data_IF_281653012525
#
_entry.id   IF_281653012525
#
_cell.length_a   1.000
_cell.length_b   1.000
_cell.length_c   1.000
_cell.angle_alpha   90.00
_cell.angle_beta   90.00
_cell.angle_gamma   90.00
#
_symmetry.space_group_name_H-M   'P 1'
#
loop_
_entity.id
_entity.type
_entity.pdbx_description
1 polymer ?
#
# COMPACT_ATOMS: atom_id res chain seq x y z
N UNK A 1 62.76 44.44 -37.80
CA UNK A 1 62.13 44.17 -35.96
C UNK A 1 61.90 42.87 -35.91
N UNK A 2 63.11 42.04 -35.08
CA UNK A 2 63.49 40.87 -35.04
C UNK A 2 61.92 40.49 -33.33
N UNK A 3 61.96 39.14 -33.76
CA UNK A 3 60.87 38.72 -32.17
C UNK A 3 61.89 38.48 -31.29
N UNK A 4 61.95 38.89 -29.60
CA UNK A 4 62.44 38.31 -29.03
C UNK A 4 62.11 37.41 -28.19
N UNK A 5 63.05 36.44 -27.82
CA UNK A 5 62.59 35.10 -27.31
C UNK A 5 62.15 34.59 -26.32
N UNK A 6 61.16 33.98 -25.80
CA UNK A 6 59.91 33.23 -25.11
C UNK A 6 61.14 32.41 -23.88
N UNK A 7 60.45 33.26 -22.60
CA UNK A 7 60.87 33.11 -21.52
C UNK A 7 60.73 31.52 -20.68
N UNK A 8 61.70 30.57 -20.49
CA UNK A 8 61.93 29.07 -19.74
C UNK A 8 61.15 29.46 -18.48
N UNK A 9 60.13 29.02 -18.07
CA UNK A 9 59.62 28.80 -16.75
C UNK A 9 59.64 27.46 -16.10
N UNK A 10 60.37 27.73 -15.21
CA UNK A 10 61.31 26.62 -14.61
C UNK A 10 59.31 26.20 -13.41
N UNK A 11 59.25 24.94 -13.34
CA UNK A 11 58.48 24.41 -12.68
C UNK A 11 58.83 24.11 -11.65
N UNK A 12 58.85 24.98 -10.24
CA UNK A 12 59.06 24.70 -8.84
C UNK A 12 58.32 23.74 -8.30
N UNK A 13 58.51 22.38 -7.99
CA UNK A 13 58.38 21.03 -7.38
C UNK A 13 58.26 21.93 -5.84
N UNK A 14 57.13 22.03 -5.20
CA UNK A 14 56.72 22.18 -3.95
C UNK A 14 56.44 21.33 -2.97
N UNK A 15 57.37 20.42 -2.18
CA UNK A 15 57.04 19.51 -1.89
C UNK A 15 56.53 20.28 -0.18
N UNK A 16 55.37 20.37 -0.29
CA UNK A 16 54.65 20.49 1.52
C UNK A 16 54.08 18.82 1.99
N UNK A 17 54.78 18.71 2.78
CA UNK A 17 54.03 17.59 3.71
C UNK A 17 52.81 18.19 4.35
N UNK A 18 52.15 17.38 4.05
CA UNK A 18 50.80 16.91 5.49
C UNK A 18 50.65 16.17 5.73
N UNK A 19 51.54 16.06 7.55
CA UNK A 19 51.27 15.17 8.50
C UNK A 19 49.02 14.56 8.14
N UNK A 20 48.91 13.75 7.80
CA UNK A 20 47.64 13.09 8.12
C UNK A 20 47.66 12.14 9.08
N UNK A 21 47.53 12.53 10.49
CA UNK A 21 47.01 11.42 11.52
C UNK A 21 45.87 10.57 11.02
N UNK A 22 46.73 9.26 11.17
CA UNK A 22 45.70 8.46 10.83
C UNK A 22 44.78 8.18 11.61
N UNK A 23 43.94 9.13 11.80
CA UNK A 23 42.03 8.68 13.26
C UNK A 23 41.82 7.32 12.87
N UNK A 24 42.54 6.22 13.72
CA UNK A 24 42.26 4.72 13.80
C UNK A 24 40.97 5.16 14.04
N UNK A 25 39.68 5.26 13.72
CA UNK A 25 38.25 4.79 13.85
C UNK A 25 38.35 3.37 14.48
N UNK A 26 38.63 3.20 15.28
CA UNK A 26 38.07 1.51 15.89
C UNK A 26 36.56 1.49 15.25
N UNK A 27 36.63 1.06 14.70
CA UNK A 27 35.44 0.44 14.01
C UNK A 27 35.25 -1.01 15.03
N UNK A 28 34.70 -0.98 16.01
CA UNK A 28 34.28 -1.97 17.37
C UNK A 28 33.19 -2.53 16.42
N UNK A 29 34.09 -4.01 16.49
CA UNK A 29 33.62 -4.99 15.61
C UNK A 29 32.30 -5.66 16.40
N UNK A 30 31.23 -4.79 15.68
CA UNK A 30 29.66 -5.37 16.51
C UNK A 30 29.28 -5.97 15.48
N UNK A 31 29.20 -7.72 15.44
CA UNK A 31 28.38 -8.70 14.90
C UNK A 31 28.34 -9.21 13.50
N UNK A 32 30.00 -8.81 12.79
CA UNK A 32 29.60 -9.68 11.90
C UNK A 32 29.58 -11.47 12.67
N UNK A 33 28.06 -11.52 12.71
CA UNK A 33 27.37 -13.02 13.30
C UNK A 33 25.67 -13.38 13.59
N UNK A 34 25.39 -13.20 12.08
CA UNK A 34 23.46 -13.55 11.88
C UNK A 34 23.41 -13.81 10.51
N UNK A 35 24.57 -14.86 10.24
CA UNK A 35 23.93 -16.05 8.83
C UNK A 35 22.99 -16.90 9.58
N UNK A 36 22.25 -16.71 10.98
CA UNK A 36 21.37 -17.66 11.60
C UNK A 36 19.80 -17.25 11.71
N UNK A 37 19.15 -16.56 11.01
CA UNK A 37 17.75 -15.95 10.79
C UNK A 37 16.89 -15.83 10.09
N UNK A 38 16.93 -16.41 8.98
CA UNK A 38 15.85 -16.32 7.94
C UNK A 38 14.45 -17.09 8.34
N UNK A 39 14.75 -17.99 8.98
CA UNK A 39 13.58 -18.75 9.28
C UNK A 39 13.22 -18.83 10.68
N UNK A 40 13.83 -17.90 11.14
CA UNK A 40 12.67 -17.57 12.69
C UNK A 40 11.95 -16.27 12.01
N UNK A 41 12.34 -15.04 11.56
CA UNK A 41 11.49 -14.21 11.19
C UNK A 41 10.59 -15.20 10.32
N UNK A 42 10.18 -15.41 9.64
CA UNK A 42 9.42 -15.78 8.47
C UNK A 42 8.24 -16.79 9.52
N UNK A 43 8.62 -17.69 10.40
CA UNK A 43 8.16 -18.37 11.33
C UNK A 43 6.96 -17.33 12.32
N UNK A 44 7.33 -16.40 12.65
CA UNK A 44 6.30 -15.44 13.42
C UNK A 44 5.52 -14.32 12.63
N UNK A 45 5.28 -14.72 11.42
CA UNK A 45 4.71 -13.49 10.62
C UNK A 45 3.47 -14.28 10.28
N UNK A 46 3.26 -15.81 10.20
CA UNK A 46 2.04 -16.48 9.67
C UNK A 46 0.86 -15.64 11.01
N UNK A 47 1.00 -15.67 12.37
CA UNK A 47 0.09 -15.68 13.10
C UNK A 47 -0.46 -14.48 13.18
N UNK A 48 0.52 -13.06 12.88
CA UNK A 48 0.21 -11.76 13.08
C UNK A 48 -0.79 -11.32 11.91
N UNK A 49 -2.14 -10.62 12.56
CA UNK A 49 -3.11 -9.72 12.08
C UNK A 49 -2.74 -9.14 11.11
N UNK A 50 -1.84 -8.31 11.59
CA UNK A 50 -1.63 -7.17 10.53
C UNK A 50 0.36 -7.16 10.63
N UNK A 51 0.92 -6.20 9.92
CA UNK A 51 2.32 -5.60 10.16
C UNK A 51 2.25 -4.86 9.08
N UNK A 52 3.55 -4.13 9.93
CA UNK A 52 3.63 -2.48 9.79
C UNK A 52 5.02 -2.12 9.62
N UNK A 53 5.30 -1.27 8.40
CA UNK A 53 6.74 -1.18 7.70
C UNK A 53 6.70 0.44 7.70
N UNK A 54 7.84 0.83 8.24
CA UNK A 54 7.90 2.24 7.62
C UNK A 54 7.82 2.91 6.44
N UNK A 55 7.30 3.63 5.85
CA UNK A 55 7.75 3.84 4.28
C UNK A 55 7.88 4.75 3.98
N UNK A 56 9.77 5.54 4.05
CA UNK A 56 9.89 7.35 3.38
C UNK A 56 9.54 7.41 1.64
N UNK A 57 8.95 8.78 1.95
CA UNK A 57 8.22 8.95 0.41
C UNK A 57 8.69 9.91 -0.40
N UNK A 58 9.54 9.49 -1.64
CA UNK A 58 9.91 10.53 -2.24
C UNK A 58 9.15 11.27 -3.32
N UNK A 59 9.43 12.86 -3.10
CA UNK A 59 8.08 13.90 -4.41
C UNK A 59 9.48 14.56 -5.07
N UNK A 60 8.95 14.39 -5.93
CA UNK A 60 10.21 15.16 -7.13
C UNK A 60 8.76 16.51 -7.51
N UNK A 61 9.57 17.54 -7.88
CA UNK A 61 9.30 18.99 -8.18
C UNK A 61 9.62 19.31 -9.16
N UNK A 62 8.77 19.57 -9.92
CA UNK A 62 9.26 20.22 -11.72
C UNK A 62 8.60 21.51 -12.01
N UNK A 63 9.08 22.32 -12.31
CA UNK A 63 8.47 23.23 -13.07
C UNK A 63 7.08 23.02 -14.01
N UNK A 64 5.74 23.95 -13.77
CA UNK A 64 5.18 23.60 -14.60
C UNK A 64 5.04 23.91 -16.08
N UNK A 65 4.18 23.89 -17.22
CA UNK A 65 4.18 24.08 -18.51
C UNK A 65 3.54 24.91 -18.72
N UNK A 66 2.55 25.43 -17.44
CA UNK A 66 1.31 26.23 -18.16
C UNK A 66 1.76 27.51 -16.95
N UNK A 67 1.65 28.81 -17.27
CA UNK A 67 1.59 29.82 -16.20
C UNK A 67 0.49 29.81 -14.96
N UNK A 68 -0.36 29.05 -15.24
CA UNK A 68 -1.51 28.36 -14.69
C UNK A 68 -1.11 27.57 -13.48
N UNK A 69 0.18 26.91 -13.85
CA UNK A 69 0.65 25.54 -12.86
C UNK A 69 2.42 25.85 -12.90
N UNK A 70 2.85 26.67 -11.88
CA UNK A 70 4.02 26.71 -11.26
C UNK A 70 4.83 25.79 -11.55
N UNK A 71 4.52 24.95 -10.51
CA UNK A 71 4.89 23.33 -10.10
C UNK A 71 3.88 22.51 -10.19
N UNK A 72 4.85 21.36 -10.70
CA UNK A 72 4.36 19.91 -10.75
C UNK A 72 4.29 19.04 -9.88
N UNK A 73 3.88 17.86 -9.14
CA UNK A 73 4.42 17.47 -7.96
C UNK A 73 4.13 16.15 -8.53
N UNK A 74 5.56 15.19 -8.26
CA UNK A 74 5.07 13.96 -8.82
C UNK A 74 5.95 12.59 -8.06
N UNK A 75 4.84 11.57 -7.57
CA UNK A 75 5.50 10.86 -6.32
C UNK A 75 6.92 9.87 -7.03
N UNK A 76 8.13 9.20 -6.79
CA UNK A 76 9.12 9.10 -7.89
C UNK A 76 9.50 7.63 -7.42
N UNK A 77 9.40 7.74 -6.25
CA UNK A 77 10.02 6.22 -5.24
C UNK A 77 9.67 6.46 -4.01
N UNK A 78 9.89 5.18 -3.78
CA UNK A 78 9.31 4.67 -1.85
C UNK A 78 10.86 4.06 -1.41
N UNK A 79 11.23 4.51 0.17
CA UNK A 79 12.19 4.25 0.85
C UNK A 79 12.22 3.35 2.10
N UNK A 80 11.96 2.00 1.74
CA UNK A 80 11.57 0.88 2.87
C UNK A 80 12.52 1.07 4.04
N UNK A 81 12.01 1.10 5.34
CA UNK A 81 12.83 1.64 6.41
C UNK A 81 13.45 2.84 6.28
N UNK A 82 13.03 4.05 6.14
CA UNK A 82 13.29 5.05 6.04
C UNK A 82 13.33 5.92 7.49
N UNK A 83 14.34 6.75 8.20
CA UNK A 83 13.78 7.67 9.01
C UNK A 83 12.98 8.56 8.67
N UNK A 84 12.09 9.40 9.92
CA UNK A 84 11.17 10.59 9.71
C UNK A 84 11.91 11.19 8.96
N UNK A 85 11.15 12.01 8.06
CA UNK A 85 11.69 13.62 7.46
C UNK A 85 10.24 14.18 7.88
N UNK A 86 10.26 15.30 7.34
CA UNK A 86 9.84 16.67 6.83
C UNK A 86 10.11 17.31 5.61
N UNK A 87 9.73 17.01 4.35
CA UNK A 87 10.29 17.96 3.24
C UNK A 87 12.04 17.68 3.00
N UNK A 88 12.80 16.96 3.33
CA UNK A 88 13.94 17.27 3.53
C UNK A 88 14.40 17.11 1.83
N UNK A 89 15.21 17.75 1.41
CA UNK A 89 15.89 17.44 -0.35
C UNK A 89 16.82 16.50 0.11
N UNK A 90 16.49 15.86 -0.86
CA UNK A 90 17.43 14.92 -1.44
C UNK A 90 18.56 15.01 -2.53
N UNK A 91 17.68 15.35 -3.68
CA UNK A 91 18.51 15.70 -4.73
C UNK A 91 17.88 17.14 -5.37
N UNK A 92 18.95 17.84 -5.90
CA UNK A 92 18.57 18.57 -6.98
C UNK A 92 19.38 17.94 -8.43
N UNK A 93 18.13 18.69 -9.83
CA UNK A 93 19.09 18.35 -10.66
C UNK A 93 18.07 18.83 -11.90
N UNK A 94 19.17 19.99 -12.33
CA UNK A 94 18.79 21.31 -13.14
C UNK A 94 17.18 21.68 -12.82
N UNK A 95 16.38 22.13 -13.22
CA UNK A 95 14.93 22.52 -12.37
C UNK A 95 14.12 21.18 -11.60
N UNK A 96 14.31 20.51 -11.50
CA UNK A 96 13.89 19.55 -10.66
C UNK A 96 14.59 18.87 -9.43
N UNK A 97 13.48 18.97 -8.40
CA UNK A 97 14.04 18.85 -6.80
C UNK A 97 13.32 17.54 -6.34
N UNK A 98 14.00 16.56 -5.42
CA UNK A 98 13.05 15.53 -5.13
C UNK A 98 13.71 15.81 -3.45
N UNK A 99 12.00 15.37 -3.00
CA UNK A 99 12.10 15.64 -1.83
C UNK A 99 11.96 14.34 -1.02
N UNK A 100 12.34 13.94 0.78
CA UNK A 100 11.58 12.71 1.06
C UNK A 100 10.34 13.79 2.03
N UNK A 101 9.72 13.48 1.48
CA UNK A 101 8.36 14.61 2.02
C UNK A 101 7.57 14.01 3.07
N UNK A 102 7.73 13.11 3.26
CA UNK A 102 6.88 12.53 4.68
C UNK A 102 7.64 10.67 5.08
N UNK A 103 7.49 10.24 5.75
CA UNK A 103 7.54 8.73 6.19
C UNK A 103 6.42 8.40 6.94
N UNK A 104 5.82 7.70 6.27
CA UNK A 104 4.46 7.43 6.72
C UNK A 104 4.23 5.39 6.82
N UNK A 105 3.63 4.71 8.20
CA UNK A 105 3.36 3.19 7.84
C UNK A 105 3.18 3.02 6.85
N UNK A 106 3.79 1.90 6.21
CA UNK A 106 2.47 0.94 5.05
C UNK A 106 2.14 0.17 6.21
N UNK A 107 0.71 -0.21 6.47
CA UNK A 107 0.37 -1.25 6.87
C UNK A 107 -0.64 -2.39 5.77
N UNK A 108 -0.15 -4.18 6.17
CA UNK A 108 -1.00 -4.78 5.36
C UNK A 108 -1.45 -5.47 6.68
N UNK A 109 -2.53 -5.70 6.06
CA UNK A 109 -3.82 -6.55 6.56
C UNK A 109 -3.35 -8.03 6.22
N UNK A 110 -4.38 -9.19 6.75
CA UNK A 110 -4.16 -10.26 6.36
C UNK A 110 -5.53 -10.49 5.61
N UNK A 111 -6.58 -9.64 5.74
CA UNK A 111 -7.95 -9.53 4.68
C UNK A 111 -7.92 -9.52 3.64
N UNK A 112 -6.71 -8.55 3.69
CA UNK A 112 -6.32 -7.97 2.06
C UNK A 112 -5.52 -8.35 1.43
N UNK A 113 -5.18 -9.78 1.51
CA UNK A 113 -4.53 -10.59 0.78
C UNK A 113 -4.66 -11.03 -0.21
N UNK A 114 -5.83 -11.34 -0.64
CA UNK A 114 -6.30 -11.00 -2.49
C UNK A 114 -5.87 -10.04 -2.79
N UNK A 115 -6.22 -8.98 -2.84
CA UNK A 115 -5.91 -7.66 -2.99
C UNK A 115 -4.62 -7.37 -3.46
N UNK A 116 -3.28 -7.80 -2.11
CA UNK A 116 -2.19 -7.88 -2.66
C UNK A 116 -1.50 -8.96 -3.72
N UNK A 117 -1.99 -10.00 -3.65
CA UNK A 117 -1.84 -10.71 -4.93
C UNK A 117 -1.86 -10.33 -5.93
N UNK A 118 -3.11 -9.30 -5.96
CA UNK A 118 -3.78 -8.76 -7.81
C UNK A 118 -2.51 -7.99 -7.79
N UNK A 119 -2.21 -7.14 -7.03
CA UNK A 119 -0.95 -5.93 -6.61
C UNK A 119 0.06 -6.30 -7.70
N UNK A 120 1.30 -7.53 -6.54
CA UNK A 120 1.80 -8.64 -7.33
C UNK A 120 1.84 -9.08 -8.66
N UNK A 121 0.80 -9.17 -9.09
CA UNK A 121 0.93 -10.11 -10.71
C UNK A 121 0.99 -8.99 -11.48
N UNK A 122 0.63 -7.40 -11.30
CA UNK A 122 0.60 -6.22 -12.29
C UNK A 122 2.41 -6.69 -12.64
N UNK A 123 1.89 -5.90 -13.89
CA UNK A 123 3.45 -6.21 -15.16
C UNK A 123 4.56 -5.40 -13.71
N UNK A 124 4.31 -4.25 -13.38
CA UNK A 124 5.69 -3.90 -12.79
C UNK A 124 4.44 -3.72 -11.33
N UNK A 125 5.17 -4.45 -10.17
CA UNK A 125 4.74 -4.31 -8.90
C UNK A 125 4.36 -3.02 -8.34
N UNK A 126 3.04 -2.61 -8.00
CA UNK A 126 3.51 -0.76 -7.34
C UNK A 126 2.97 -0.46 -5.62
N UNK A 127 3.37 -0.05 -4.95
CA UNK A 127 2.49 1.08 -3.94
C UNK A 127 1.65 1.85 -4.30
N UNK A 128 0.69 2.57 -3.97
CA UNK A 128 -0.14 3.29 -4.44
C UNK A 128 -0.19 4.63 -2.85
N UNK A 129 0.10 5.89 -3.27
CA UNK A 129 0.32 7.27 -2.27
C UNK A 129 -0.83 8.08 -2.85
N UNK A 130 -1.60 8.34 -1.53
CA UNK A 130 -2.87 9.29 -1.47
C UNK A 130 -2.22 10.77 -1.27
N UNK A 131 -2.66 11.60 -1.92
CA UNK A 131 -1.97 12.94 -2.02
C UNK A 131 -3.50 13.68 -1.91
N UNK A 132 -3.42 14.53 -1.04
CA UNK A 132 -4.36 15.89 -0.95
C UNK A 132 -3.77 16.94 -1.11
N UNK A 133 -4.55 18.10 -1.63
CA UNK A 133 -3.99 19.47 -1.98
C UNK A 133 -3.98 19.93 -0.87
N UNK A 134 -2.38 20.54 -0.88
CA UNK A 134 -2.04 21.08 0.53
C UNK A 134 -1.64 23.04 0.48
N UNK A 135 -2.36 23.45 -0.75
CA UNK A 135 -2.24 24.64 -1.64
C UNK A 135 -0.63 24.67 -2.59
N UNK A 136 0.59 24.81 -1.11
CA UNK A 136 1.58 25.18 -2.10
C UNK A 136 2.44 24.08 -2.44
N UNK A 137 2.30 22.87 -1.26
CA UNK A 137 2.57 21.16 -1.70
C UNK A 137 1.53 20.57 -1.22
N UNK A 138 1.44 19.17 -2.27
CA UNK A 138 0.24 18.53 -1.94
C UNK A 138 1.27 17.74 -0.18
N UNK A 139 -0.10 17.19 0.69
CA UNK A 139 -0.30 16.38 1.63
C UNK A 139 -0.43 14.92 1.19
N UNK A 140 0.90 13.79 2.36
CA UNK A 140 0.63 12.61 1.75
C UNK A 140 -0.23 12.00 2.88
N UNK A 141 -1.58 11.47 2.83
CA UNK A 141 -2.14 11.01 3.76
C UNK A 141 -1.88 9.80 3.97
N UNK A 142 -2.04 8.83 2.86
CA UNK A 142 -2.12 7.35 2.71
C UNK A 142 -0.75 6.49 2.11
N UNK A 143 -0.85 5.61 2.58
CA UNK A 143 0.11 4.54 1.35
C UNK A 143 -0.95 3.43 1.62
N UNK A 144 -0.70 2.86 0.94
CA UNK A 144 -1.33 1.46 0.16
C UNK A 144 -0.95 0.70 -0.78
N UNK A 145 -0.30 -0.98 -0.34
CA UNK A 145 -0.42 -1.77 -1.01
C UNK A 145 -1.51 -2.30 -1.89
N UNK A 146 -2.38 -2.13 -1.71
CA UNK A 146 -3.80 -2.81 -1.87
C UNK A 146 -4.46 -1.91 -3.08
N UNK A 147 -4.48 -2.43 -4.53
CA UNK A 147 -5.11 -2.18 -5.48
C UNK A 147 -6.72 -1.64 -5.48
N UNK A 148 -7.53 -2.43 -4.39
CA UNK A 148 -8.81 -1.81 -4.34
C UNK A 148 -9.09 -0.82 -3.57
N UNK A 149 -8.11 -0.78 -2.39
CA UNK A 149 -7.88 0.31 -1.67
C UNK A 149 -7.79 2.00 -2.29
N UNK A 150 -6.70 1.67 -3.01
CA UNK A 150 -6.34 2.58 -3.61
C UNK A 150 -7.28 3.05 -4.67
N UNK A 151 -8.00 2.25 -5.65
CA UNK A 151 -9.06 2.19 -6.36
C UNK A 151 -10.26 3.26 -5.31
N UNK A 152 -10.82 3.27 -4.55
CA UNK A 152 -11.53 3.25 -3.66
C UNK A 152 -11.59 4.98 -3.04
N UNK A 153 -10.16 5.13 -3.23
CA UNK A 153 -9.68 6.31 -3.03
C UNK A 153 -9.64 7.08 -4.12
N UNK A 154 -9.36 6.52 -5.43
CA UNK A 154 -9.16 7.23 -6.49
C UNK A 154 -10.50 7.67 -7.04
N UNK A 155 -11.85 6.95 -6.76
CA UNK A 155 -12.96 7.10 -7.70
C UNK A 155 -13.92 8.43 -6.52
N UNK A 156 -13.21 8.78 -5.36
CA UNK A 156 -13.54 9.93 -4.60
C UNK A 156 -13.72 10.96 -5.12
N UNK A 157 -12.74 10.64 -6.14
CA UNK A 157 -12.21 12.13 -7.05
C UNK A 157 -11.32 13.53 -5.74
N UNK A 158 -11.30 13.79 -4.63
CA UNK A 158 -10.92 14.56 -3.82
C UNK A 158 -9.22 14.30 -3.23
N UNK A 159 -9.39 13.45 -3.55
CA UNK A 159 -7.62 12.52 -3.52
C UNK A 159 -7.18 12.05 -4.79
N UNK A 160 -5.61 12.68 -5.01
CA UNK A 160 -4.83 12.26 -6.21
C UNK A 160 -4.36 11.28 -5.67
N UNK A 161 -4.20 9.69 -6.48
CA UNK A 161 -3.49 8.06 -5.72
C UNK A 161 -2.52 8.17 -7.34
N UNK A 162 -1.61 8.54 -6.92
CA UNK A 162 -0.20 8.30 -7.68
C UNK A 162 0.28 6.75 -7.02
N UNK A 163 0.88 6.03 -8.58
CA UNK A 163 1.49 4.53 -8.09
C UNK A 163 2.83 4.52 -8.50
N UNK A 164 3.19 3.83 -7.74
CA UNK A 164 4.63 4.18 -7.03
C UNK A 164 5.55 2.55 -7.73
N UNK A 165 6.49 2.31 -8.33
CA UNK A 165 6.97 0.97 -8.35
C UNK A 165 7.83 0.72 -7.27
N UNK A 166 7.65 -0.81 -6.71
CA UNK A 166 8.45 -1.19 -5.26
C UNK A 166 9.68 -1.43 -5.67
N UNK A 167 10.37 -1.04 -4.78
CA UNK A 167 11.73 -1.65 -4.64
C UNK A 167 11.56 -3.09 -4.12
N UNK A 168 12.66 -3.69 -4.97
CA UNK A 168 12.89 -5.73 -4.56
C UNK A 168 12.60 -5.88 -3.15
N UNK A 169 13.07 -5.16 -2.38
CA UNK A 169 13.09 -5.70 -1.06
C UNK A 169 11.76 -5.45 -0.32
N UNK A 170 10.78 -4.33 -0.79
CA UNK A 170 9.24 -4.03 -0.67
C UNK A 170 8.58 -5.26 -1.44
N UNK A 171 8.78 -5.71 -2.39
CA UNK A 171 8.11 -6.66 -3.41
C UNK A 171 8.20 -8.33 -3.09
N UNK A 172 9.13 -8.31 -2.19
CA UNK A 172 10.01 -9.52 -1.79
C UNK A 172 9.54 -9.74 -0.17
N UNK A 173 8.92 -8.25 0.54
CA UNK A 173 7.71 -8.29 2.07
C UNK A 173 6.63 -8.66 1.90
N UNK A 174 5.98 -7.96 0.75
CA UNK A 174 4.28 -7.45 0.58
C UNK A 174 4.15 -8.87 -0.05
N UNK A 175 4.96 -9.49 -1.12
CA UNK A 175 5.02 -10.96 -1.17
C UNK A 175 5.06 -12.61 -0.57
N UNK A 176 5.92 -12.35 0.70
CA UNK A 176 6.07 -12.99 1.72
C UNK A 176 4.73 -12.88 2.61
N UNK A 177 4.59 -12.14 2.98
CA UNK A 177 3.28 -12.03 3.81
C UNK A 177 2.00 -11.98 3.47
N UNK A 178 1.73 -12.16 2.00
CA UNK A 178 0.70 -12.60 1.15
C UNK A 178 0.61 -13.99 1.18
N UNK A 179 1.65 -14.70 0.72
CA UNK A 179 2.03 -16.53 0.72
C UNK A 179 1.63 -16.59 2.27
N UNK A 180 1.56 -15.79 2.80
CA UNK A 180 1.55 -16.87 4.59
C UNK A 180 0.12 -16.39 4.98
N UNK A 181 -0.68 -15.51 4.62
CA UNK A 181 -1.98 -14.86 4.66
C UNK A 181 -2.93 -15.45 3.49
N UNK A 182 -2.72 -15.81 2.30
CA UNK A 182 -3.44 -16.08 1.18
C UNK A 182 -4.18 -17.15 1.34
N UNK A 183 -5.39 -17.35 1.69
CA UNK A 183 -6.15 -18.57 1.49
C UNK A 183 -7.34 -18.37 0.09
N UNK A 184 -7.21 -19.11 -0.80
CA UNK A 184 -8.03 -19.42 -1.53
C UNK A 184 -9.33 -20.10 -1.29
N UNK A 185 -9.94 -19.21 -0.44
CA UNK A 185 -11.38 -19.49 -0.51
C UNK A 185 -12.64 -19.85 -1.59
N UNK A 186 -12.91 -21.45 -1.64
CA UNK A 186 -13.46 -21.62 -2.62
C UNK A 186 -15.14 -21.24 -2.64
N UNK A 187 -15.31 -20.61 -3.67
CA UNK A 187 -16.59 -19.88 -3.46
C UNK A 187 -17.74 -20.78 -3.62
N UNK A 188 -18.62 -21.14 -2.41
CA UNK A 188 -19.83 -22.17 -1.81
C UNK A 188 -20.80 -20.87 -2.62
N UNK A 189 -21.22 -21.49 -3.04
CA UNK A 189 -22.33 -21.02 -4.12
C UNK A 189 -23.47 -21.14 -2.62
N UNK A 190 -24.42 -19.94 -2.22
CA UNK A 190 -25.55 -20.64 -1.54
C UNK A 190 -26.52 -21.17 -1.67
N UNK A 191 -26.63 -22.36 -1.65
CA UNK A 191 -27.93 -23.09 -2.55
C UNK A 191 -29.11 -22.55 -1.85
N UNK A 192 -30.21 -22.05 -2.73
CA UNK A 192 -31.31 -21.85 -2.79
C UNK A 192 -32.40 -22.92 -2.01
N UNK A 193 -32.70 -22.83 -0.37
CA UNK A 193 -33.41 -23.55 -0.09
C UNK A 193 -34.72 -23.98 -0.49
N UNK A 194 -35.18 -25.00 -1.32
CA UNK A 194 -35.98 -25.24 -2.12
C UNK A 194 -37.06 -24.79 -0.92
N UNK A 195 -38.09 -23.87 -0.54
CA UNK A 195 -39.92 -23.77 -0.07
C UNK A 195 -40.02 -25.22 -1.07
N UNK A 196 -41.11 -25.79 0.22
CA UNK A 196 -41.48 -26.89 -0.79
C UNK A 196 -43.11 -26.35 -0.69
N UNK A 197 -43.25 -26.46 -2.32
CA UNK A 197 -44.86 -25.36 -2.47
C UNK A 197 -45.64 -26.61 -2.33
N UNK A 198 -45.56 -27.67 -1.83
CA UNK A 198 -46.74 -28.52 -1.58
C UNK A 198 -47.45 -29.02 -0.31
N UNK A 199 -46.83 -27.66 0.40
CA UNK A 199 -47.25 -27.60 1.85
C UNK A 199 -48.85 -27.23 1.42
N UNK A 200 -50.07 -27.83 1.71
CA UNK A 200 -51.39 -27.23 1.72
C UNK A 200 -51.43 -26.66 3.52
N UNK A 201 -51.50 -25.20 3.01
CA UNK A 201 -51.65 -24.69 3.96
C UNK A 201 -53.21 -24.34 4.29
N UNK A 202 -53.85 -25.29 5.24
CA UNK A 202 -55.27 -24.69 5.49
C UNK A 202 -55.90 -24.12 6.05
N UNK A 203 -55.43 -22.52 6.00
CA UNK A 203 -55.54 -21.13 6.84
C UNK A 203 -54.73 -21.03 8.09
N UNK A 204 -54.26 -20.16 8.02
CA UNK A 204 -53.74 -19.68 9.39
C UNK A 204 -54.78 -19.67 10.81
N UNK A 205 -54.74 -20.93 11.34
CA UNK A 205 -55.64 -20.79 12.87
C UNK A 205 -56.30 -21.85 13.26
N UNK A 206 -56.20 -22.12 14.47
CA UNK A 206 -56.79 -23.45 15.37
C UNK A 206 -58.23 -23.10 14.86
N UNK A 207 -58.88 -23.90 14.50
CA UNK A 207 -60.37 -24.68 13.69
C UNK A 207 -61.39 -24.35 15.21
N UNK A 208 -60.77 -24.20 16.46
CA UNK A 208 -61.53 -24.37 17.69
C UNK A 208 -61.82 -23.02 18.31
N UNK A 209 -60.70 -21.91 17.85
CA UNK A 209 -61.40 -20.49 18.22
C UNK A 209 -61.98 -19.42 16.87
N UNK A 210 -62.99 -19.05 17.82
CA UNK A 210 -63.63 -17.94 17.48
C UNK A 210 -62.95 -16.60 16.88
N UNK A 211 -62.87 -16.55 15.30
CA UNK A 211 -61.88 -15.26 14.93
C UNK A 211 -63.19 -14.26 14.38
N UNK A 212 -62.83 -13.30 14.49
CA UNK A 212 -63.83 -12.07 14.73
C UNK A 212 -63.58 -10.98 13.19
N UNK A 213 -63.19 -12.10 11.94
CA UNK A 213 -62.89 -11.66 11.18
C UNK A 213 -62.79 -12.95 10.31
N UNK A 214 -63.93 -12.70 9.02
CA UNK A 214 -64.32 -13.86 8.07
C UNK A 214 -62.82 -14.43 7.21
N UNK A 215 -61.85 -15.15 7.89
CA UNK A 215 -60.93 -15.89 7.21
C UNK A 215 -61.51 -17.03 5.84
N UNK A 216 -60.93 -16.73 4.79
CA UNK A 216 -61.05 -17.47 3.50
C UNK A 216 -60.69 -18.68 4.61
N UNK A 217 -61.44 -20.03 4.13
CA UNK A 217 -60.93 -21.06 4.05
C UNK A 217 -61.31 -22.01 3.29
N UNK A 218 -60.35 -23.06 3.13
CA UNK A 218 -60.56 -23.82 1.84
C UNK A 218 -61.68 -24.91 2.13
N UNK A 219 -62.20 -24.66 0.24
CA UNK A 219 -63.89 -25.97 0.57
C UNK A 219 -63.41 -27.47 1.35
N UNK A 220 -62.19 -27.58 0.96
CA UNK A 220 -61.88 -29.00 1.65
C UNK A 220 -61.52 -28.87 3.14
N UNK A 221 -61.04 -28.08 3.41
CA UNK A 221 -60.98 -27.62 5.29
C UNK A 221 -62.50 -28.11 6.06
N UNK A 222 -63.40 -27.41 5.47
CA UNK A 222 -64.67 -27.76 5.81
C UNK A 222 -65.33 -29.18 6.09
N UNK A 223 -65.11 -29.62 4.87
CA UNK A 223 -65.50 -30.95 4.65
C UNK A 223 -64.87 -32.01 6.26
N UNK A 224 -63.69 -31.78 6.60
CA UNK A 224 -62.69 -32.65 7.52
C UNK A 224 -63.62 -32.18 9.39
N UNK A 225 -64.40 -30.77 9.35
CA UNK A 225 -65.02 -30.52 10.51
C UNK A 225 -66.50 -31.33 10.72
N UNK A 226 -66.81 -31.96 9.91
CA UNK A 226 -68.67 -32.22 9.56
C UNK A 226 -68.72 -33.84 10.20
N UNK A 227 -67.61 -34.60 10.61
CA UNK A 227 -67.67 -36.01 10.60
C UNK A 227 -66.75 -36.44 11.77
N UNK A 228 -67.58 -35.69 12.87
CA UNK A 228 -68.24 -36.56 14.75
C UNK A 228 -69.10 -36.56 14.69
#
# INVERSE_FOLDING_TARGET
MTPKPAKRVSRRLYTSGHHVEEGRLEFEKVNCCQGRNRLNFAANQTELKSVTLPLGIVIRRTAGVTVWQKWVWKVVAVLPGAAEADWTLLRSEGEAEEYHAVTLPLELYRTDAEAYMQGLTASVPSVYVVLRDGGDRPEVTLVTASPFEAQDYADTGEDQVEKVPMPEGLVAWVRDFTKAHFRKETFKKRRRDRTNTDLIEDGIGDARIAQTADVYRSPASRKKGRLQ
#
